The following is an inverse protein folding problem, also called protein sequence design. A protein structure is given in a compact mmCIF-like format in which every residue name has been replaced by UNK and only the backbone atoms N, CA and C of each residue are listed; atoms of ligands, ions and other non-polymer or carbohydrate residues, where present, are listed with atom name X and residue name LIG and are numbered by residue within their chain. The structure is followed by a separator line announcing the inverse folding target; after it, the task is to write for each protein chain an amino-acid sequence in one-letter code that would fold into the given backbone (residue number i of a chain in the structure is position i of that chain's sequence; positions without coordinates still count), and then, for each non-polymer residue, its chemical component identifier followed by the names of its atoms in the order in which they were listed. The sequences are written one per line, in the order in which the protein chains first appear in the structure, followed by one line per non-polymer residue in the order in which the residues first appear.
data_IF_068894263214
#
_entry.id   IF_068894263214
#
_cell.length_a   1.000
_cell.length_b   1.000
_cell.length_c   1.000
_cell.angle_alpha   90.00
_cell.angle_beta   90.00
_cell.angle_gamma   90.00
#
_symmetry.space_group_name_H-M   'P 1'
#
loop_
_entity.id
_entity.type
_entity.pdbx_description
1 polymer ?
#
# COMPACT_ATOMS: atom_id res chain seq x y z
N UNK A 1 3.70 -4.97 -15.76
CA UNK A 1 2.76 -4.60 -15.26
C UNK A 1 2.08 -4.39 -13.64
N UNK A 2 0.79 -4.08 -13.83
CA UNK A 2 0.20 -4.03 -12.66
C UNK A 2 -0.54 -5.16 -11.61
N UNK A 3 0.13 -5.41 -10.97
CA UNK A 3 -0.14 -6.07 -10.08
C UNK A 3 -1.59 -6.12 -9.23
N UNK A 4 -1.80 -4.94 -8.68
CA UNK A 4 -3.54 -4.46 -7.86
C UNK A 4 -4.38 -4.36 -9.13
N UNK A 5 -4.63 -4.00 -10.54
CA UNK A 5 -5.08 -3.36 -10.93
C UNK A 5 -6.39 -4.43 -11.08
N UNK A 6 -6.23 -5.56 -11.26
CA UNK A 6 -7.18 -7.20 -11.12
C UNK A 6 -7.41 -7.32 -9.83
N UNK A 7 -6.73 -6.63 -8.36
CA UNK A 7 -6.90 -6.93 -6.77
C UNK A 7 -8.91 -7.44 -6.89
N UNK A 8 -8.83 -8.80 -6.60
CA UNK A 8 -10.76 -9.23 -6.47
C UNK A 8 -10.95 -8.64 -4.67
N UNK A 9 -9.74 -8.49 -3.80
CA UNK A 9 -10.59 -7.58 -2.73
C UNK A 9 -9.25 -6.42 -2.12
N UNK A 10 -10.32 -5.29 -1.55
CA UNK A 10 -9.03 -4.34 -1.00
C UNK A 10 -9.63 -4.05 0.20
N UNK A 11 -8.77 -4.28 1.11
CA UNK A 11 -9.26 -3.37 2.80
C UNK A 11 -8.15 -2.83 3.22
N UNK A 12 -8.68 -1.63 3.74
CA UNK A 12 -7.91 -0.93 4.29
C UNK A 12 -8.35 -0.99 6.22
N UNK A 13 -7.14 0.08 7.02
CA UNK A 13 -7.18 0.08 8.36
C UNK A 13 -8.73 0.35 8.93
N UNK A 14 -8.52 1.75 8.58
CA UNK A 14 -10.03 2.54 8.64
C UNK A 14 -10.19 3.85 7.55
N UNK A 15 -11.51 4.63 7.40
CA UNK A 15 -11.51 5.64 6.91
C UNK A 15 -12.09 6.54 7.70
N UNK A 16 -11.91 8.02 7.32
CA UNK A 16 -11.96 8.95 7.78
C UNK A 16 -13.44 9.40 7.83
N UNK A 17 -14.22 9.58 9.42
CA UNK A 17 -15.24 9.20 9.85
C UNK A 17 -16.58 8.54 9.42
N UNK A 18 -15.92 7.14 8.76
CA UNK A 18 -16.43 6.37 8.21
C UNK A 18 -17.24 6.66 6.64
N UNK A 19 -16.52 7.84 6.48
CA UNK A 19 -17.09 8.51 5.27
C UNK A 19 -16.44 7.24 3.99
N UNK A 20 -17.37 6.61 4.01
CA UNK A 20 -16.46 5.11 2.37
C UNK A 20 -17.05 6.06 1.28
N UNK A 21 -17.66 7.08 1.27
CA UNK A 21 -18.53 8.01 -0.08
C UNK A 21 -17.23 8.96 -0.70
N UNK A 22 -16.79 9.72 0.66
CA UNK A 22 -15.54 10.44 -0.06
C UNK A 22 -14.26 10.14 0.40
N UNK A 23 -13.82 9.25 1.19
CA UNK A 23 -12.19 9.17 1.89
C UNK A 23 -11.73 7.33 1.04
N UNK A 24 -12.88 6.57 0.71
CA UNK A 24 -12.93 5.13 0.86
C UNK A 24 -11.70 4.74 -0.23
N UNK A 25 -11.10 3.42 0.09
CA UNK A 25 -10.54 2.68 -0.90
C UNK A 25 -10.43 2.54 -2.46
N UNK A 26 -11.50 2.58 -3.02
CA UNK A 26 -11.59 3.06 -4.24
C UNK A 26 -10.98 3.51 -5.05
N UNK A 27 -10.82 5.32 -4.09
CA UNK A 27 -9.87 5.72 -5.19
C UNK A 27 -8.55 5.83 -4.95
N UNK A 28 -7.72 4.54 -4.50
CA UNK A 28 -6.68 4.21 -4.42
C UNK A 28 -6.23 3.76 -5.77
N UNK A 29 -7.41 3.94 -6.72
CA UNK A 29 -7.00 3.17 -7.72
C UNK A 29 -8.07 3.81 -9.34
N UNK A 30 -8.55 5.01 -9.12
CA UNK A 30 -9.52 5.72 -10.16
C UNK A 30 -8.57 6.50 -10.98
N UNK A 31 -7.58 6.99 -10.81
CA UNK A 31 -6.69 7.47 -11.57
C UNK A 31 -7.05 9.24 -11.52
N UNK A 32 -7.46 9.71 -10.31
CA UNK A 32 -8.12 10.95 -9.79
C UNK A 32 -7.21 11.49 -8.54
N UNK A 33 -7.06 12.73 -9.10
CA UNK A 33 -5.98 13.27 -8.27
C UNK A 33 -6.61 13.83 -6.98
N UNK A 34 -7.82 14.25 -7.59
CA UNK A 34 -8.99 15.11 -6.52
C UNK A 34 -9.75 14.42 -5.48
N UNK A 35 -9.66 13.14 -5.51
CA UNK A 35 -10.04 11.63 -5.00
C UNK A 35 -8.97 11.07 -4.05
N UNK A 36 -9.38 10.68 -2.57
CA UNK A 36 -8.54 9.76 -1.86
C UNK A 36 -8.93 8.66 -0.91
N UNK A 37 -8.00 8.04 -0.51
CA UNK A 37 -8.28 6.76 0.83
C UNK A 37 -7.36 8.22 1.91
N UNK A 38 -8.40 8.45 3.14
CA UNK A 38 -7.96 8.85 3.94
C UNK A 38 -8.66 8.43 5.01
N UNK A 39 -7.31 7.61 5.70
CA UNK A 39 -7.31 6.61 7.14
C UNK A 39 -7.62 7.77 8.54
N UNK A 40 -8.86 6.97 9.30
CA UNK A 40 -8.83 8.06 10.60
C UNK A 40 -7.52 8.06 11.21
N UNK A 41 -7.66 8.85 12.38
CA UNK A 41 -6.88 8.70 13.72
C UNK A 41 -6.27 7.56 14.03
N UNK A 42 -5.37 7.30 14.19
CA UNK A 42 -4.76 5.96 14.42
C UNK A 42 -2.96 5.66 14.44
N UNK A 43 -2.71 4.51 15.56
CA UNK A 43 -1.51 4.32 15.49
C UNK A 43 -0.84 3.24 14.13
N UNK A 44 -1.66 2.98 13.78
CA UNK A 44 -1.57 1.70 12.48
C UNK A 44 -2.20 2.07 11.60
N UNK A 45 -1.89 2.74 10.69
CA UNK A 45 -2.68 2.21 8.90
C UNK A 45 -2.22 1.21 8.00
N UNK A 46 -2.85 0.79 7.47
CA UNK A 46 -2.56 -0.43 6.40
C UNK A 46 -3.70 0.03 5.17
N UNK A 47 -3.02 -0.88 3.99
CA UNK A 47 -4.04 -1.38 3.38
C UNK A 47 -3.28 -3.04 2.99
N UNK A 48 -4.21 -3.70 2.49
CA UNK A 48 -4.09 -5.21 2.44
C UNK A 48 -4.85 -5.05 0.76
N UNK A 49 -4.13 -6.12 0.16
CA UNK A 49 -5.06 -6.16 -1.17
C UNK A 49 -4.87 -7.84 -1.21
N UNK A 50 -5.82 -8.30 -1.94
CA UNK A 50 -5.91 -9.99 -2.51
C UNK A 50 -5.84 -9.65 -4.31
N UNK A 51 -4.82 -10.27 -4.08
CA UNK A 51 -4.37 -10.20 -6.32
C UNK A 51 -5.50 -11.43 -6.26
N UNK A 52 -5.88 -11.25 -8.37
CA UNK A 52 -6.51 -12.11 -8.77
C UNK A 52 -6.02 -14.00 -8.81
N UNK A 53 -4.81 -13.66 -9.11
CA UNK A 53 -3.56 -14.60 -9.10
C UNK A 53 -2.51 -14.24 -8.33
N UNK A 54 -2.02 -15.59 -7.83
CA UNK A 54 -0.64 -15.82 -7.42
C UNK A 54 0.35 -15.52 -8.22
N UNK A 55 1.36 -14.81 -7.83
CA UNK A 55 2.19 -14.00 -8.27
C UNK A 55 3.71 -14.61 -7.72
N UNK A 56 5.12 -14.64 -8.40
CA UNK A 56 6.05 -15.26 -8.33
C UNK A 56 6.90 -13.92 -7.20
N UNK A 57 7.22 -14.18 -6.47
CA UNK A 57 8.29 -13.29 -5.66
C UNK A 57 9.43 -12.85 -6.90
N UNK A 58 9.60 -11.90 -7.29
CA UNK A 58 10.47 -11.24 -8.37
C UNK A 58 11.15 -10.04 -7.30
N UNK A 59 12.60 -9.71 -8.17
CA UNK A 59 13.26 -8.59 -7.74
C UNK A 59 13.15 -7.70 -8.03
N UNK A 60 11.93 -7.58 -9.42
CA UNK A 60 12.44 -6.45 -9.75
C UNK A 60 10.36 -5.17 -9.31
N UNK A 61 9.87 -5.83 -8.68
CA UNK A 61 9.01 -5.46 -7.41
C UNK A 61 8.81 -3.76 -7.24
N UNK A 62 7.87 -3.18 -7.40
CA UNK A 62 7.83 -1.85 -7.67
C UNK A 62 6.53 -1.42 -6.99
N UNK A 63 6.78 -0.25 -5.99
CA UNK A 63 5.67 0.31 -5.38
C UNK A 63 5.85 2.34 -5.44
N UNK A 64 4.75 2.22 -6.41
CA UNK A 64 4.29 3.70 -6.55
C UNK A 64 3.15 4.30 -5.72
N UNK A 65 3.39 5.14 -5.21
CA UNK A 65 2.30 5.98 -3.83
C UNK A 65 2.68 7.67 -4.21
N UNK A 66 1.24 7.96 -4.17
CA UNK A 66 1.11 9.70 -3.71
C UNK A 66 0.46 9.55 -2.83
N UNK A 67 1.20 10.37 -1.55
CA UNK A 67 0.43 10.76 -0.46
C UNK A 67 0.39 12.09 -0.73
N UNK A 68 -0.97 12.70 0.22
CA UNK A 68 -0.74 13.91 0.34
C UNK A 68 0.13 14.66 1.57
N UNK A 69 0.87 15.66 0.95
CA UNK A 69 1.92 16.55 2.29
C UNK A 69 1.26 16.89 3.72
N UNK A 70 2.18 16.15 4.72
CA UNK A 70 1.43 16.56 5.97
C UNK A 70 0.86 14.99 6.39
N UNK A 71 0.83 14.48 5.68
CA UNK A 71 -0.61 13.03 5.77
C UNK A 71 0.55 11.67 5.30
N UNK A 72 1.80 11.48 5.13
CA UNK A 72 2.60 10.48 4.45
C UNK A 72 3.18 9.55 5.19
N UNK A 73 3.43 8.61 5.22
CA UNK A 73 4.05 7.62 6.36
C UNK A 73 5.52 7.82 5.58
N UNK A 74 6.23 8.10 6.59
CA UNK A 74 7.93 8.30 6.76
C UNK A 74 8.79 6.71 6.62
N UNK A 75 7.76 5.35 7.04
CA UNK A 75 8.07 4.09 6.83
C UNK A 75 7.19 3.62 6.18
N UNK A 76 7.08 2.46 5.07
CA UNK A 76 6.29 1.59 4.63
C UNK A 76 6.61 -0.15 4.93
N UNK A 77 6.35 -0.77 5.37
CA UNK A 77 6.35 -2.19 5.86
C UNK A 77 5.67 -3.22 4.83
N UNK A 78 6.10 -3.33 3.78
CA UNK A 78 5.36 -4.66 3.11
C UNK A 78 5.53 -6.11 3.53
N UNK A 79 4.71 -6.75 3.43
CA UNK A 79 4.51 -8.42 3.80
C UNK A 79 3.85 -8.61 2.23
N UNK A 80 4.60 -9.75 1.42
CA UNK A 80 4.06 -10.59 0.91
C UNK A 80 3.57 -11.81 1.02
N UNK A 81 2.27 -11.88 1.04
CA UNK A 81 1.63 -13.07 1.80
C UNK A 81 0.91 -14.40 0.86
N UNK A 82 1.30 -15.40 1.24
CA UNK A 82 0.83 -16.64 0.43
C UNK A 82 0.02 -17.85 1.50
N UNK A 83 -0.82 -17.96 1.45
CA UNK A 83 -2.33 -18.89 2.56
C UNK A 83 -1.95 -18.52 3.57
N UNK A 84 -1.88 -17.35 3.83
CA UNK A 84 -1.68 -17.16 5.76
C UNK A 84 -0.46 -16.39 5.91
N UNK A 85 0.25 -17.15 4.78
CA UNK A 85 1.98 -17.44 5.59
C UNK A 85 2.63 -16.09 4.87
N UNK A 86 4.06 -15.01 5.67
CA UNK A 86 4.52 -14.23 5.01
C UNK A 86 5.54 -15.00 4.17
N UNK A 87 5.40 -15.10 3.31
CA UNK A 87 6.79 -15.14 2.25
C UNK A 87 8.04 -14.18 1.99
N UNK A 88 7.56 -13.18 1.75
CA UNK A 88 8.23 -11.89 1.47
C UNK A 88 8.36 -10.63 2.37
N UNK A 89 8.97 -9.91 3.08
CA UNK A 89 8.92 -8.26 3.37
C UNK A 89 9.49 -7.48 2.26
N UNK A 90 9.59 -6.19 2.23
CA UNK A 90 10.27 -5.40 1.95
C UNK A 90 10.29 -3.68 2.78
N UNK A 91 11.07 -3.00 2.91
CA UNK A 91 10.82 -1.62 3.40
C UNK A 91 11.01 -0.11 2.51
N UNK A 92 10.66 0.48 2.50
CA UNK A 92 10.70 1.89 1.60
C UNK A 92 10.49 3.06 2.55
N UNK A 93 10.81 3.98 1.81
CA UNK A 93 10.76 5.23 3.19
C UNK A 93 10.59 6.25 2.68
N UNK A 94 9.82 6.79 2.06
CA UNK A 94 8.48 7.59 1.40
C UNK A 94 9.01 8.91 1.90
N UNK A 95 8.94 10.15 1.06
CA UNK A 95 9.21 12.02 1.94
C UNK A 95 7.82 12.32 1.66
N UNK A 96 7.77 13.59 2.76
CA UNK A 96 6.63 14.15 3.20
C UNK A 96 6.37 14.82 2.03
N UNK A 97 5.94 14.47 0.59
CA UNK A 97 5.56 15.24 -0.58
C UNK A 97 4.30 14.71 -1.22
N UNK A 98 3.54 15.95 -2.14
CA UNK A 98 2.05 14.93 -2.54
C UNK A 98 3.13 14.47 -4.52
N UNK A 99 3.69 14.43 -4.46
CA UNK A 99 4.31 14.06 -6.16
C UNK A 99 4.34 12.48 -5.91
N UNK A 100 4.08 11.61 -7.08
CA UNK A 100 4.14 10.61 -7.22
C UNK A 100 5.52 9.97 -6.71
N UNK A 101 5.78 9.16 -5.78
CA UNK A 101 7.23 8.79 -5.35
C UNK A 101 6.89 7.14 -5.99
N UNK A 102 8.38 6.45 -6.54
CA UNK A 102 8.55 4.79 -6.81
C UNK A 102 10.04 4.23 -6.26
N UNK A 103 9.51 3.28 -5.49
CA UNK A 103 10.29 2.14 -4.53
C UNK A 103 10.37 1.20 -5.41
N UNK A 104 11.91 0.77 -5.99
CA UNK A 104 12.17 -0.37 -5.99
C UNK A 104 12.43 -1.44 -5.01
N UNK A 105 11.43 -2.32 -4.57
CA UNK A 105 11.81 -2.80 -3.45
C UNK A 105 12.60 -3.83 -3.27
N UNK A 106 13.46 -4.12 -2.06
CA UNK A 106 14.28 -5.13 -1.98
C UNK A 106 13.69 -5.86 -1.31
N UNK A 107 13.35 -6.96 -1.87
CA UNK A 107 12.31 -8.01 -0.93
C UNK A 107 13.72 -9.16 0.15
N UNK A 108 13.34 -9.35 1.35
CA UNK A 108 13.73 -10.35 1.63
C UNK A 108 12.84 -11.04 2.23
N UNK A 109 13.08 -12.46 1.75
CA UNK A 109 12.04 -13.40 1.79
C UNK A 109 12.36 -14.27 3.04
N UNK A 110 11.19 -14.64 4.02
CA UNK A 110 11.24 -15.05 5.07
C UNK A 110 10.89 -16.55 4.75
N UNK A 111 10.81 -16.92 3.49
CA UNK A 111 10.14 -18.63 3.67
C UNK A 111 10.53 -18.62 2.52
N UNK A 112 10.98 -20.23 2.06
CA UNK A 112 11.38 -21.00 0.88
C UNK A 112 9.95 -20.59 -0.65
N UNK A 113 9.09 -20.11 -0.16
CA UNK A 113 7.81 -19.73 -0.86
C UNK A 113 8.41 -18.61 -1.76
N UNK A 114 7.87 -19.11 -3.07
CA UNK A 114 8.13 -18.05 -4.20
C UNK A 114 6.84 -17.56 -4.46
N UNK A 115 5.87 -17.36 -3.96
CA UNK A 115 4.46 -17.22 -4.37
C UNK A 115 3.99 -16.44 -3.24
N UNK A 116 3.02 -15.32 -3.92
CA UNK A 116 2.18 -14.20 -2.83
C UNK A 116 1.04 -14.20 -3.69
N UNK A 117 -0.35 -14.19 -2.83
CA UNK A 117 -1.48 -13.57 -3.63
C UNK A 117 -2.11 -12.52 -2.92
N UNK A 118 -1.56 -12.39 -1.53
CA UNK A 118 -1.95 -11.12 -1.07
C UNK A 118 -0.34 -10.26 -0.74
N UNK A 119 -1.40 -8.86 -0.40
CA UNK A 119 0.23 -7.84 -0.32
C UNK A 119 -0.57 -7.07 1.01
N UNK A 120 0.18 -6.38 1.81
CA UNK A 120 -0.31 -6.05 3.09
C UNK A 120 0.89 -4.79 3.07
N UNK A 121 0.59 -3.56 3.02
CA UNK A 121 1.52 -2.32 3.17
C UNK A 121 0.93 -1.90 5.01
N UNK A 122 2.01 -1.99 5.52
CA UNK A 122 1.62 -1.15 6.40
C UNK A 122 2.67 0.13 6.81
N UNK A 123 1.53 1.65 7.15
CA UNK A 123 2.17 2.70 7.28
C UNK A 123 2.53 2.97 8.64
N UNK A 124 3.82 3.51 8.84
CA UNK A 124 4.25 4.05 10.23
C UNK A 124 5.08 4.75 10.12
N UNK A 125 5.19 5.26 11.38
CA UNK A 125 5.59 6.59 11.70
C UNK A 125 5.13 7.55 10.55
N UNK A 126 3.91 8.06 11.05
CA UNK A 126 3.14 9.33 10.25
C UNK A 126 4.08 10.78 10.25
N UNK A 127 3.55 11.49 9.52
CA UNK A 127 3.97 12.80 9.73
C UNK A 127 2.55 13.44 10.13
N UNK A 128 1.46 13.21 9.96
CA UNK A 128 0.31 13.88 10.55
C UNK A 128 0.58 13.57 12.25
N UNK A 129 0.09 14.31 12.84
CA UNK A 129 0.12 14.11 14.54
C UNK A 129 -0.41 13.38 15.15
N UNK A 130 -2.08 12.91 14.59
CA UNK A 130 -3.27 12.15 14.90
C UNK A 130 -2.80 10.75 14.23
N UNK A 131 -1.79 10.31 14.08
CA UNK A 131 -1.52 9.11 12.84
C UNK A 131 -2.02 8.86 11.58
N UNK A 132 -2.85 9.83 10.84
CA UNK A 132 -3.45 9.72 10.05
C UNK A 132 -2.39 9.43 8.62
N UNK A 133 -3.27 8.92 7.58
CA UNK A 133 -2.64 8.69 6.37
C UNK A 133 -3.67 9.15 5.02
N UNK A 134 -3.07 9.87 3.69
CA UNK A 134 -3.55 10.22 2.83
C UNK A 134 -3.01 9.90 1.48
N UNK A 135 -3.98 9.06 0.90
CA UNK A 135 -3.35 8.34 -0.24
C UNK A 135 -4.03 8.76 -1.57
N UNK A 136 -3.69 9.57 -2.71
CA UNK A 136 -4.58 9.62 -3.97
C UNK A 136 -4.27 8.52 -4.94
N UNK A 137 -3.05 7.57 -4.80
CA UNK A 137 -2.78 6.95 -5.97
C UNK A 137 -1.36 6.12 -5.39
N UNK A 138 -2.14 4.60 -5.54
CA UNK A 138 -1.30 3.14 -5.34
C UNK A 138 -1.47 2.19 -6.61
N UNK A 139 -0.25 2.24 -6.81
CA UNK A 139 0.05 1.26 -7.61
C UNK A 139 1.50 0.39 -7.41
N UNK A 140 1.24 -1.38 -7.82
CA UNK A 140 2.44 -2.21 -7.55
C UNK A 140 2.59 -2.71 -8.90
N UNK A 141 3.91 -2.46 -9.30
CA UNK A 141 4.02 -3.12 -10.56
C UNK A 141 5.59 -3.96 -10.92
N UNK A 142 5.52 -5.01 -11.37
CA UNK A 142 6.38 -6.13 -11.52
C UNK A 142 7.35 -6.28 -12.85
N UNK A 143 8.35 -6.00 -13.70
CA UNK A 143 9.07 -5.72 -14.84
C UNK A 143 9.78 -6.99 -14.88
#
# INVERSE_FOLDING_TARGET
MSLIKSATNVRVSSVLNRDVKQYGKKYLFDNNEDTCWNSDQGDLQWIKIKLEQSCQVEHNLKLSVQFQGGFSSKHCHLELIYDGNIAATADCYPEDVNSMQTFNLKLSASSDLQLYDEVKINFKETTDFFGRVTIYSLDLTQL
#
